data_IF_779943645226
#
_entry.id   IF_779943645226
#
_cell.length_a   1.000
_cell.length_b   1.000
_cell.length_c   1.000
_cell.angle_alpha   90.00
_cell.angle_beta   90.00
_cell.angle_gamma   90.00
#
_symmetry.space_group_name_H-M   'P 1'
#
loop_
_entity.id
_entity.type
_entity.pdbx_description
1 polymer ?
#
# COMPACT_ATOMS: atom_id res chain seq x y z
N UNK A 1 -29.40 -4.13 14.80
CA UNK A 1 -28.35 -3.33 13.90
C UNK A 1 -27.47 -4.91 13.27
N UNK A 2 -27.65 -4.80 12.12
CA UNK A 2 -26.54 -5.61 11.56
C UNK A 2 -25.11 -5.23 11.82
N UNK A 3 -24.74 -6.33 12.95
CA UNK A 3 -22.68 -5.80 13.27
C UNK A 3 -22.18 -6.21 11.94
N UNK A 4 -22.77 -6.80 11.53
CA UNK A 4 -21.11 -7.62 9.71
C UNK A 4 -21.17 -6.46 9.03
N UNK A 5 -22.31 -5.47 8.53
CA UNK A 5 -22.00 -3.96 7.80
C UNK A 5 -21.10 -2.85 8.59
N UNK A 6 -21.29 -3.19 9.97
CA UNK A 6 -19.89 -2.74 10.45
C UNK A 6 -19.06 -3.15 10.60
N UNK A 7 -18.77 -4.50 10.47
CA UNK A 7 -17.65 -5.15 10.57
C UNK A 7 -16.86 -5.25 8.84
N UNK A 8 -17.27 -4.83 8.17
CA UNK A 8 -16.83 -5.17 6.59
C UNK A 8 -16.62 -3.41 6.81
N UNK A 9 -16.54 -2.24 6.98
CA UNK A 9 -16.03 -1.33 7.60
C UNK A 9 -15.07 -0.78 8.71
N UNK A 10 -14.84 -2.09 9.33
CA UNK A 10 -13.70 -1.99 10.15
C UNK A 10 -12.38 -3.12 10.43
N UNK A 11 -12.86 -3.77 9.18
CA UNK A 11 -11.87 -5.00 8.84
C UNK A 11 -10.48 -4.54 7.69
N UNK A 12 -10.95 -3.35 7.13
CA UNK A 12 -10.00 -2.76 6.26
C UNK A 12 -9.14 -2.19 7.08
N UNK A 13 -8.53 -2.32 8.37
CA UNK A 13 -6.27 -2.02 8.87
C UNK A 13 -5.92 -2.07 7.34
N UNK A 14 -5.92 -0.68 6.80
CA UNK A 14 -5.56 -0.77 5.37
C UNK A 14 -3.81 -1.78 5.68
N UNK A 15 -3.54 -2.50 5.06
CA UNK A 15 -2.36 -3.13 5.28
C UNK A 15 -1.46 -2.13 4.06
N UNK A 16 -0.12 -2.20 5.49
CA UNK A 16 0.77 -1.48 4.81
C UNK A 16 1.65 -2.04 3.42
N UNK A 17 1.21 -1.12 1.87
CA UNK A 17 1.96 -1.88 0.81
C UNK A 17 1.21 -2.62 -0.03
N UNK A 18 0.01 -2.69 0.45
CA UNK A 18 -1.44 -3.22 -0.15
C UNK A 18 -1.55 -2.28 -1.02
N UNK A 19 -1.24 -2.32 -2.45
CA UNK A 19 -1.39 -1.06 -3.33
C UNK A 19 -2.84 -1.69 -4.56
N UNK A 20 -3.02 -3.07 -4.89
CA UNK A 20 -3.79 -3.04 -5.35
C UNK A 20 -5.32 -3.38 -4.41
N UNK A 21 -5.08 -3.42 -3.42
CA UNK A 21 -6.11 -3.89 -2.21
C UNK A 21 -7.01 -4.67 -2.51
N UNK A 22 -6.17 -5.97 -2.84
CA UNK A 22 -6.97 -7.31 -2.66
C UNK A 22 -6.64 -8.06 -1.61
N UNK A 23 -5.86 -7.06 -0.47
CA UNK A 23 -5.93 -7.90 0.83
C UNK A 23 -4.70 -8.88 1.18
N UNK A 24 -3.55 -9.11 0.63
CA UNK A 24 -1.93 -9.25 0.56
C UNK A 24 -0.90 -8.49 0.38
N UNK A 25 0.21 -9.23 0.45
CA UNK A 25 1.43 -7.69 -0.08
C UNK A 25 2.33 -8.42 -0.69
N UNK A 26 2.27 -8.98 -2.29
CA UNK A 26 2.54 -9.85 -3.27
C UNK A 26 3.34 -9.00 -4.40
N UNK A 27 3.48 -10.02 -5.78
CA UNK A 27 4.15 -9.49 -6.56
C UNK A 27 2.99 -8.47 -7.29
N UNK A 28 2.19 -8.31 -7.70
CA UNK A 28 0.99 -7.18 -7.80
C UNK A 28 1.34 -6.33 -7.19
N UNK A 29 1.45 -6.18 -6.08
CA UNK A 29 1.33 -4.68 -5.23
C UNK A 29 3.45 -4.16 -6.13
N UNK A 30 3.52 -5.08 -5.87
CA UNK A 30 5.43 -4.92 -6.38
C UNK A 30 5.06 -4.13 -7.43
N UNK A 31 4.33 -4.70 -8.58
CA UNK A 31 4.47 -4.58 -10.07
C UNK A 31 3.71 -2.65 -9.66
N UNK A 32 2.84 -2.06 -8.98
CA UNK A 32 1.74 -1.22 -9.05
C UNK A 32 3.50 -0.11 -8.05
N UNK A 33 4.31 -0.36 -7.27
CA UNK A 33 5.48 0.18 -7.16
C UNK A 33 6.24 0.36 -7.99
N UNK A 34 6.74 -0.58 -8.39
CA UNK A 34 7.69 -0.40 -9.53
C UNK A 34 7.51 0.58 -10.97
N UNK A 35 6.29 0.53 -11.40
CA UNK A 35 5.66 1.73 -11.84
C UNK A 35 5.48 2.98 -11.94
N UNK A 36 5.63 3.31 -10.59
CA UNK A 36 6.21 4.84 -9.60
C UNK A 36 7.22 4.86 -9.11
N UNK A 37 8.61 3.41 -9.59
CA UNK A 37 9.35 3.97 -8.85
C UNK A 37 10.54 5.32 -9.33
N UNK A 38 11.09 6.02 -8.56
CA UNK A 38 11.65 7.18 -8.73
C UNK A 38 10.77 8.69 -9.19
N UNK A 39 9.46 8.10 -9.16
CA UNK A 39 8.79 9.48 -8.94
C UNK A 39 8.92 10.22 -8.11
N UNK A 40 8.68 11.44 -8.22
CA UNK A 40 8.86 12.61 -7.58
C UNK A 40 7.50 13.79 -7.63
N UNK A 41 7.64 14.73 -6.92
CA UNK A 41 6.29 14.99 -6.44
C UNK A 41 5.12 14.36 -6.23
N UNK A 42 5.44 13.59 -5.45
CA UNK A 42 4.19 12.73 -5.20
C UNK A 42 3.46 13.32 -3.88
N UNK A 43 1.89 13.59 -4.11
CA UNK A 43 1.25 14.83 -3.25
C UNK A 43 -0.05 14.16 -3.01
N UNK A 44 -0.29 14.64 -1.88
CA UNK A 44 -1.89 14.26 -1.63
C UNK A 44 -3.37 14.22 -2.70
N UNK A 45 -4.21 13.45 -3.11
CA UNK A 45 -4.24 12.20 -2.45
C UNK A 45 -3.83 10.98 -2.67
N UNK A 46 -3.09 10.80 -3.54
CA UNK A 46 -2.90 9.82 -4.26
C UNK A 46 -1.57 8.66 -3.55
N UNK A 47 -0.78 9.85 -3.40
CA UNK A 47 1.03 9.53 -2.96
C UNK A 47 1.29 8.29 -3.94
N UNK A 48 1.30 8.67 -5.19
CA UNK A 48 1.60 8.21 -6.12
C UNK A 48 1.49 6.94 -6.39
N UNK A 49 -0.03 6.62 -6.42
CA UNK A 49 -1.12 5.21 -5.87
C UNK A 49 -0.78 4.38 -4.96
N UNK A 50 -0.19 5.37 -3.68
CA UNK A 50 -0.13 4.45 -2.99
C UNK A 50 1.64 4.03 -2.53
N UNK A 51 2.43 4.14 -3.59
CA UNK A 51 3.98 3.99 -3.44
C UNK A 51 4.71 4.78 -2.48
N UNK A 52 4.29 5.79 -2.46
CA UNK A 52 5.20 7.04 -1.77
C UNK A 52 4.19 6.48 -0.32
N UNK A 53 5.12 5.52 0.55
CA UNK A 53 5.01 4.49 1.51
C UNK A 53 5.27 5.66 3.02
N UNK A 54 5.75 6.73 3.17
CA UNK A 54 6.39 7.74 3.86
C UNK A 54 5.68 8.60 3.83
N UNK A 55 5.19 9.28 2.68
CA UNK A 55 4.45 10.56 2.19
C UNK A 55 5.51 11.66 2.54
N UNK A 56 6.65 11.38 2.17
CA UNK A 56 8.16 12.25 1.93
C UNK A 56 7.94 13.15 0.61
N UNK A 57 7.41 13.11 -0.52
CA UNK A 57 6.87 13.24 -1.73
C UNK A 57 7.46 12.72 -3.19
N UNK A 58 8.48 11.07 -2.72
CA UNK A 58 9.26 10.51 -3.74
C UNK A 58 8.77 9.01 -3.21
N UNK A 59 9.32 8.26 -4.49
CA UNK A 59 9.27 6.78 -4.43
C UNK A 59 10.84 6.62 -4.38
N UNK A 60 11.56 5.79 -3.40
CA UNK A 60 12.32 5.61 -2.98
C UNK A 60 13.43 3.76 -2.73
N UNK A 61 14.33 4.05 -1.91
CA UNK A 61 14.62 3.14 -1.40
C UNK A 61 13.91 3.36 -0.18
N UNK A 62 13.80 3.86 0.73
CA UNK A 62 13.32 3.96 2.22
C UNK A 62 11.82 3.43 1.86
N UNK A 63 10.57 3.62 0.68
CA UNK A 63 9.73 3.31 0.22
C UNK A 63 9.69 1.80 -0.15
N UNK A 64 10.84 1.31 -0.35
CA UNK A 64 11.01 -0.28 -1.07
C UNK A 64 11.61 -0.94 0.18
N UNK A 65 11.86 -0.29 1.16
CA UNK A 65 12.38 -1.05 2.51
C UNK A 65 11.01 -1.07 3.46
N UNK A 66 9.73 -0.09 3.06
CA UNK A 66 8.47 -0.52 4.32
C UNK A 66 7.84 -1.11 3.82
N UNK A 67 8.13 -1.80 1.61
CA UNK A 67 7.48 -2.49 1.17
C UNK A 67 7.91 -3.72 1.68
N UNK A 68 8.73 -3.95 1.84
CA UNK A 68 9.94 -5.37 1.77
C UNK A 68 9.47 -5.46 3.94
N UNK A 69 9.31 -4.67 4.51
CA UNK A 69 8.92 -4.66 5.66
C UNK A 69 7.29 -5.82 5.91
N UNK A 70 6.35 -5.41 5.12
CA UNK A 70 5.53 -5.84 4.81
C UNK A 70 4.99 -6.91 3.82
N UNK A 71 6.10 -7.30 3.23
CA UNK A 71 6.05 -8.41 2.42
C UNK A 71 5.47 -10.26 3.29
N UNK A 72 4.79 -10.15 1.94
CA UNK A 72 3.76 -11.52 2.67
C UNK A 72 2.69 -11.10 3.87
N UNK A 73 2.33 -10.16 3.94
CA UNK A 73 1.13 -10.03 4.87
C UNK A 73 0.25 -10.51 4.33
N UNK A 74 -0.74 -10.49 5.15
CA UNK A 74 -2.17 -11.18 4.13
C UNK A 74 -2.25 -12.50 3.80
N UNK A 75 -0.87 -13.03 3.23
CA UNK A 75 -0.78 -13.97 2.47
C UNK A 75 -1.80 -15.90 3.46
N UNK A 76 -2.16 -16.13 2.90
CA UNK A 76 -2.85 -17.26 3.18
C UNK A 76 -1.95 -18.48 3.04
#
# INVERSE_FOLDING_TARGET
VDFAIFAENWLWEKIPADLDIDGDVDFVDYAVFAKHWMEQNCAEPNWCSGADLERNGSVDLYDLGKFADNWLLGAE
#
